data_IF_208498012715
#
_entry.id   IF_208498012715
#
_cell.length_a   1.000
_cell.length_b   1.000
_cell.length_c   1.000
_cell.angle_alpha   90.00
_cell.angle_beta   90.00
_cell.angle_gamma   90.00
#
_symmetry.space_group_name_H-M   'P 1'
#
loop_
_entity.id
_entity.type
_entity.pdbx_description
1 polymer ?
#
# COMPACT_ATOMS: atom_id res chain seq x y z
N UNK A 1 -10.68 8.11 -5.45
CA UNK A 1 -10.85 7.06 -6.01
C UNK A 1 -10.14 5.69 -5.44
N UNK A 2 -9.52 5.49 -6.78
CA UNK A 2 -8.64 4.71 -7.39
C UNK A 2 -7.41 4.34 -6.64
N UNK A 3 -6.75 5.33 -6.02
CA UNK A 3 -5.42 4.90 -5.21
C UNK A 3 -5.85 4.86 -3.51
N UNK A 4 -6.94 4.83 -3.36
CA UNK A 4 -7.23 4.80 -2.28
C UNK A 4 -7.51 3.06 -2.45
N UNK A 5 -8.53 2.56 -3.32
CA UNK A 5 -8.71 1.68 -3.27
C UNK A 5 -7.84 0.46 -3.59
N UNK A 6 -6.95 0.95 -4.48
CA UNK A 6 -5.16 0.32 -4.41
C UNK A 6 -4.85 -0.04 -3.15
N UNK A 7 -4.58 0.73 -2.31
CA UNK A 7 -3.75 0.80 -0.90
C UNK A 7 -4.58 -0.02 -0.58
N UNK A 8 -5.93 -0.34 -0.09
CA UNK A 8 -6.73 -0.83 0.46
C UNK A 8 -6.48 -2.53 0.66
N UNK A 9 -6.58 -2.74 -1.11
CA UNK A 9 -6.50 -4.08 -1.47
C UNK A 9 -5.08 -4.72 -1.22
N UNK A 10 -3.76 -3.76 -1.14
CA UNK A 10 -2.82 -3.67 -0.75
C UNK A 10 -2.62 -4.42 1.20
N UNK A 11 -3.80 -3.75 1.70
CA UNK A 11 -3.26 -3.86 3.21
C UNK A 11 -4.58 -5.43 3.48
N UNK A 12 -5.23 -5.52 2.65
CA UNK A 12 -6.21 -6.52 2.37
C UNK A 12 -5.49 -7.95 2.57
N UNK A 13 -4.56 -8.00 1.16
CA UNK A 13 -4.11 -9.07 0.89
C UNK A 13 -2.70 -8.86 1.95
N UNK A 14 -2.11 -8.35 2.34
CA UNK A 14 -1.07 -8.18 3.81
C UNK A 14 -1.67 -8.73 5.00
N UNK A 15 -3.18 -8.58 5.49
CA UNK A 15 -3.28 -8.81 6.47
C UNK A 15 -3.81 -10.55 6.17
N UNK A 16 -3.86 -11.04 5.22
CA UNK A 16 -4.36 -12.22 4.98
C UNK A 16 -2.99 -13.19 5.02
N UNK A 17 -1.85 -12.25 4.47
CA UNK A 17 -1.17 -13.11 4.63
C UNK A 17 0.05 -13.40 5.67
N UNK A 18 0.12 -12.06 6.88
CA UNK A 18 0.37 -11.94 7.81
C UNK A 18 -0.71 -13.04 9.23
N UNK A 19 -1.72 -13.39 8.98
CA UNK A 19 -2.66 -14.06 9.58
C UNK A 19 -2.07 -15.77 9.31
N UNK A 20 -1.85 -16.26 8.32
CA UNK A 20 -1.07 -16.96 7.67
C UNK A 20 0.20 -17.46 8.34
N UNK A 21 0.93 -16.43 8.64
CA UNK A 21 2.57 -16.29 9.13
C UNK A 21 2.98 -16.94 10.53
N UNK A 22 1.45 -16.39 11.20
CA UNK A 22 1.86 -16.75 12.55
C UNK A 22 1.59 -18.28 12.87
N UNK A 23 1.55 -19.19 11.91
CA UNK A 23 0.85 -20.75 12.12
C UNK A 23 2.31 -21.13 11.46
N UNK A 24 3.37 -20.34 10.80
CA UNK A 24 4.10 -21.30 10.46
C UNK A 24 6.00 -21.39 11.18
N UNK A 25 5.77 -22.76 10.95
CA UNK A 25 6.94 -23.57 11.89
C UNK A 25 8.38 -22.71 11.50
N UNK A 26 8.66 -22.80 10.02
CA UNK A 26 9.50 -22.05 9.29
C UNK A 26 10.03 -21.13 9.78
N UNK A 27 10.83 -20.33 10.58
CA UNK A 27 10.73 -18.84 11.18
C UNK A 27 11.63 -18.53 10.59
N UNK A 28 12.47 -19.07 9.23
CA UNK A 28 13.15 -17.79 8.41
C UNK A 28 12.29 -17.43 7.31
N UNK A 29 11.51 -18.94 7.24
CA UNK A 29 10.54 -18.06 5.79
C UNK A 29 9.58 -17.10 6.45
N UNK A 30 9.05 -17.54 6.98
CA UNK A 30 8.25 -16.56 8.05
C UNK A 30 8.51 -15.42 8.24
N UNK A 31 9.33 -14.70 8.33
CA UNK A 31 10.64 -13.68 8.91
C UNK A 31 10.42 -13.32 7.39
N UNK A 32 11.19 -13.53 6.55
CA UNK A 32 11.42 -13.26 5.27
C UNK A 32 10.31 -12.67 4.68
N UNK A 33 8.64 -13.49 4.66
CA UNK A 33 7.93 -13.34 4.22
C UNK A 33 6.93 -11.71 4.75
N UNK A 34 7.44 -12.05 6.38
CA UNK A 34 6.77 -10.52 7.00
C UNK A 34 7.59 -8.94 6.54
N UNK A 35 8.86 -9.36 6.40
CA UNK A 35 9.53 -8.18 5.62
C UNK A 35 9.31 -7.97 4.20
N UNK A 36 8.57 -8.92 3.38
CA UNK A 36 8.44 -8.83 1.95
C UNK A 36 7.30 -8.25 2.04
N UNK A 37 6.05 -8.38 3.05
CA UNK A 37 4.81 -7.94 3.54
C UNK A 37 5.15 -6.16 3.43
N UNK A 38 5.87 -6.32 4.67
CA UNK A 38 5.82 -4.70 4.56
C UNK A 38 6.72 -3.63 3.62
N UNK A 39 7.38 -3.88 3.30
CA UNK A 39 8.16 -3.70 1.88
C UNK A 39 6.71 -3.28 0.87
N UNK A 40 5.68 -4.09 0.42
CA UNK A 40 4.87 -3.91 -0.22
C UNK A 40 4.08 -2.90 0.44
N UNK A 41 4.00 -2.61 1.50
CA UNK A 41 2.89 -2.14 2.48
C UNK A 41 3.53 -0.29 2.17
N UNK A 42 4.79 -0.53 2.72
CA UNK A 42 5.51 0.74 2.46
C UNK A 42 5.37 1.81 0.85
N UNK A 43 5.75 0.61 0.09
CA UNK A 43 5.72 1.14 -1.36
C UNK A 43 4.38 1.47 -2.12
N UNK A 44 3.09 1.01 -1.20
CA UNK A 44 1.58 1.15 -1.08
C UNK A 44 1.45 2.07 -0.92
N UNK A 45 1.56 2.86 0.53
CA UNK A 45 1.54 3.88 1.11
C UNK A 45 2.06 5.41 0.52
N UNK A 46 3.30 5.21 -0.18
CA UNK A 46 3.81 5.77 -0.79
C UNK A 46 3.15 6.76 -1.96
N UNK A 47 3.26 5.30 -2.94
CA UNK A 47 2.52 5.51 -4.22
C UNK A 47 0.88 6.15 -3.86
N UNK A 48 0.10 5.76 -2.79
CA UNK A 48 -0.55 6.46 -2.67
C UNK A 48 -0.46 7.84 -2.62
N UNK A 49 0.05 8.24 -1.63
CA UNK A 49 0.26 9.39 -1.37
C UNK A 49 0.99 10.42 -3.04
N UNK A 50 1.85 10.22 -3.60
CA UNK A 50 2.24 10.53 -5.07
C UNK A 50 0.92 10.63 -5.77
N UNK A 51 0.21 9.71 -6.02
CA UNK A 51 -1.29 9.84 -6.90
C UNK A 51 -1.94 10.86 -6.25
N UNK A 52 -1.95 10.92 -4.87
CA UNK A 52 -3.01 12.13 -4.36
C UNK A 52 -2.12 13.26 -4.46
N UNK A 53 -1.08 13.45 -4.43
CA UNK A 53 -0.63 14.82 -4.55
C UNK A 53 -0.51 15.31 -6.05
N UNK A 54 -0.25 14.38 -7.34
CA UNK A 54 -0.59 14.40 -8.64
C UNK A 54 -2.09 15.41 -8.97
N UNK A 55 -3.19 14.68 -8.00
CA UNK A 55 -4.37 14.79 -8.30
C UNK A 55 -4.53 16.14 -7.61
N UNK A 56 -4.13 16.71 -6.89
CA UNK A 56 -4.30 17.40 -5.84
C UNK A 56 -3.77 18.84 -6.57
N UNK A 57 -2.47 18.87 -7.24
CA UNK A 57 -2.02 19.68 -8.08
C UNK A 57 -2.63 20.17 -9.22
N UNK A 58 -2.65 18.81 -9.67
CA UNK A 58 -4.28 19.88 -11.22
C UNK A 58 -5.19 19.81 -11.17
N UNK A 59 -6.05 19.63 -9.51
CA UNK A 59 -7.40 20.64 -9.60
C UNK A 59 -6.52 21.76 -9.08
N UNK A 60 -5.71 22.23 -8.64
CA UNK A 60 -5.21 23.53 -7.59
C UNK A 60 -5.20 24.34 -9.50
N UNK A 61 -4.37 24.00 -10.69
CA UNK A 61 -3.94 24.44 -12.13
C UNK A 61 -5.02 24.72 -12.42
N UNK A 62 -6.71 23.64 -12.71
CA UNK A 62 -7.98 23.43 -13.21
C UNK A 62 -8.47 25.19 -12.51
N UNK A 63 -8.57 25.24 -11.43
CA UNK A 63 -9.26 26.06 -10.66
C UNK A 63 -8.86 27.59 -10.93
N UNK A 64 -7.18 27.57 -10.85
CA UNK A 64 -6.09 28.78 -11.11
C UNK A 64 -6.98 29.57 -12.91
N UNK A 65 -6.93 28.46 -13.60
CA UNK A 65 -7.71 28.75 -14.88
C UNK A 65 -9.12 28.94 -15.37
N UNK A 66 -9.79 29.08 -14.61
CA UNK A 66 -11.16 29.20 -14.66
C UNK A 66 -11.42 30.45 -13.97
#
# INVERSE_FOLDING_TARGET
MAALALLAAIEGAALNVKVNLGNITDKDFAKKMGDEVEDLLTKGRALKEEIMAIVDDRMKQLAESS
#
